data_IF_193061728662
#
_entry.id   IF_193061728662
#
_cell.length_a   1.000
_cell.length_b   1.000
_cell.length_c   1.000
_cell.angle_alpha   90.00
_cell.angle_beta   90.00
_cell.angle_gamma   90.00
#
_symmetry.space_group_name_H-M   'P 1'
#
loop_
_entity.id
_entity.type
_entity.pdbx_description
1 polymer ?
#
# COMPACT_ATOMS: atom_id res chain seq x y z
N UNK A 1 -3.13 12.42 12.15
CA UNK A 1 -4.47 11.29 12.68
C UNK A 1 -3.37 10.38 13.71
N UNK A 2 -4.96 9.78 14.78
CA UNK A 2 -4.38 8.96 16.02
C UNK A 2 -5.49 8.00 15.92
N UNK A 3 -5.17 6.82 15.67
CA UNK A 3 -6.12 5.63 15.80
C UNK A 3 -6.20 5.65 17.34
N UNK A 4 -7.14 5.71 18.06
CA UNK A 4 -7.62 5.41 19.57
C UNK A 4 -7.81 4.32 20.04
N UNK A 5 -9.23 3.67 19.42
CA UNK A 5 -9.54 1.88 19.74
C UNK A 5 -9.39 1.54 18.72
N UNK A 6 -9.33 0.31 18.30
CA UNK A 6 -9.80 -0.68 17.56
C UNK A 6 -10.44 -2.26 18.09
N UNK A 7 -11.73 -2.16 17.25
CA UNK A 7 -12.59 -3.71 17.80
C UNK A 7 -12.67 -4.41 16.28
N UNK A 8 -12.27 -5.86 17.03
CA UNK A 8 -11.94 -6.92 15.81
C UNK A 8 -12.75 -7.71 16.41
N UNK A 9 -13.49 -8.22 15.58
CA UNK A 9 -14.88 -9.47 15.63
C UNK A 9 -14.45 -10.51 14.31
N UNK A 10 -14.28 -11.74 14.57
CA UNK A 10 -13.91 -13.28 13.62
C UNK A 10 -13.22 -12.27 12.59
N UNK A 11 -11.85 -11.78 12.29
CA UNK A 11 -10.88 -11.53 11.49
C UNK A 11 -9.48 -12.66 11.81
N UNK A 12 -9.91 -12.77 10.33
CA UNK A 12 -8.70 -13.96 10.28
C UNK A 12 -8.47 -15.20 11.62
N UNK A 13 -7.62 -15.23 12.41
CA UNK A 13 -7.26 -15.89 13.22
C UNK A 13 -8.28 -15.57 14.81
N UNK A 14 -8.04 -14.31 14.50
CA UNK A 14 -8.78 -13.13 15.83
C UNK A 14 -10.49 -13.50 15.85
N UNK A 15 -10.60 -13.97 16.91
CA UNK A 15 -11.98 -14.00 17.29
C UNK A 15 -12.46 -12.91 17.70
N UNK A 16 -12.03 -12.29 19.13
CA UNK A 16 -12.57 -11.04 19.02
C UNK A 16 -11.50 -10.08 20.09
N UNK A 17 -11.73 -8.83 20.16
CA UNK A 17 -10.02 -8.06 20.36
C UNK A 17 -10.67 -6.60 20.13
N UNK A 18 -10.09 -6.35 21.69
CA UNK A 18 -10.82 -4.60 22.14
C UNK A 18 -9.37 -3.77 22.52
N UNK A 19 -8.85 -3.24 21.88
CA UNK A 19 -7.57 -2.64 22.11
C UNK A 19 -7.46 -0.93 21.67
N UNK A 20 -7.09 -0.10 23.14
CA UNK A 20 -6.58 1.05 23.13
C UNK A 20 -5.39 1.41 23.13
N UNK A 21 -4.98 2.06 22.36
CA UNK A 21 -3.81 2.49 21.88
C UNK A 21 -2.77 3.82 21.99
N UNK A 22 -2.00 3.20 22.61
CA UNK A 22 -0.56 5.15 22.88
C UNK A 22 -0.26 5.83 21.41
N UNK A 23 -1.08 7.22 21.84
CA UNK A 23 -0.90 7.93 20.34
C UNK A 23 0.37 8.17 19.73
N UNK A 24 1.48 7.61 20.56
CA UNK A 24 3.00 7.38 19.52
C UNK A 24 3.69 5.94 19.65
N UNK A 25 3.64 5.15 20.02
CA UNK A 25 4.03 3.42 19.83
C UNK A 25 3.20 2.86 20.54
N UNK A 26 2.90 1.35 19.11
CA UNK A 26 2.06 0.17 19.66
C UNK A 26 2.99 -0.88 19.30
N UNK A 27 3.32 -1.70 19.99
CA UNK A 27 4.32 -2.88 19.65
C UNK A 27 3.46 -4.51 20.39
N UNK A 28 3.29 -5.29 19.43
CA UNK A 28 2.57 -6.20 19.07
C UNK A 28 3.70 -7.22 19.02
N UNK A 29 3.58 -8.29 20.58
CA UNK A 29 4.85 -9.53 20.49
C UNK A 29 4.18 -10.39 20.81
N UNK A 30 4.59 -11.87 20.32
CA UNK A 30 4.50 -13.20 20.10
C UNK A 30 5.03 -13.74 19.00
N UNK A 31 4.94 -14.94 19.26
CA UNK A 31 5.65 -16.09 17.83
C UNK A 31 4.96 -15.84 16.38
N UNK A 32 5.36 -16.38 15.77
CA UNK A 32 5.17 -16.85 14.34
C UNK A 32 3.90 -17.20 14.23
N UNK A 33 2.88 -17.01 13.33
CA UNK A 33 2.13 -17.26 13.46
C UNK A 33 0.75 -17.08 13.99
N UNK A 34 0.60 -16.35 15.44
CA UNK A 34 0.01 -16.23 16.10
C UNK A 34 -0.95 -15.09 16.19
N UNK A 35 -0.88 -14.26 14.57
CA UNK A 35 -2.09 -13.26 14.65
C UNK A 35 -1.34 -12.10 14.98
N UNK A 36 0.04 -11.32 15.00
CA UNK A 36 0.41 -9.94 14.89
C UNK A 36 0.26 -9.04 13.72
N UNK A 37 0.56 -9.39 12.65
CA UNK A 37 0.18 -9.31 11.12
C UNK A 37 -1.40 -9.24 10.84
N UNK A 38 -1.72 -9.79 12.06
CA UNK A 38 -3.56 -9.81 11.26
C UNK A 38 -3.86 -8.59 12.20
N UNK A 39 -3.60 -7.97 13.44
CA UNK A 39 -4.04 -7.14 13.91
C UNK A 39 -3.41 -5.71 12.93
N UNK A 40 -2.29 -5.78 12.72
CA UNK A 40 -1.85 -4.87 11.01
C UNK A 40 -2.81 -4.75 10.08
N UNK A 41 -3.40 -6.05 9.85
CA UNK A 41 -4.02 -6.11 8.37
C UNK A 41 -5.53 -5.19 8.83
N UNK A 42 -5.82 -5.60 9.77
CA UNK A 42 -7.35 -5.20 10.52
C UNK A 42 -6.76 -3.25 10.29
N UNK A 43 -6.28 -2.85 10.60
CA UNK A 43 -5.46 -1.13 10.66
C UNK A 43 -5.56 -1.01 9.40
N UNK A 44 -4.63 -1.36 8.65
CA UNK A 44 -4.78 -1.49 6.52
C UNK A 44 -5.87 -1.40 6.11
N UNK A 45 -6.48 -2.47 6.56
CA UNK A 45 -8.19 -3.06 6.30
C UNK A 45 -8.54 -1.46 6.15
N UNK A 46 -9.00 -0.85 7.64
CA UNK A 46 -9.93 0.35 7.82
C UNK A 46 -9.56 1.73 7.08
N UNK A 47 -7.80 1.69 6.75
CA UNK A 47 -7.58 2.83 5.59
C UNK A 47 -7.66 2.64 4.58
N UNK A 48 -7.24 1.59 3.74
CA UNK A 48 -7.15 1.42 2.40
C UNK A 48 -8.10 0.27 1.26
N UNK A 49 -9.12 0.03 2.38
CA UNK A 49 -10.48 -0.56 1.95
C UNK A 49 -10.06 -2.03 1.22
N UNK A 50 -8.89 -2.79 1.65
CA UNK A 50 -8.50 -3.89 1.45
C UNK A 50 -7.03 -4.49 2.55
N UNK A 51 -7.30 -5.86 2.52
CA UNK A 51 -6.30 -6.43 3.27
C UNK A 51 -5.07 -6.67 2.32
N UNK A 52 -4.19 -6.26 3.10
CA UNK A 52 -2.72 -6.26 2.75
C UNK A 52 -2.20 -7.58 2.06
N UNK A 53 -3.20 -9.11 2.89
CA UNK A 53 -2.35 -10.31 3.14
C UNK A 53 -3.26 -11.01 2.22
N UNK A 54 -4.24 -10.26 1.85
CA UNK A 54 -5.56 -11.22 1.11
C UNK A 54 -5.78 -10.40 0.16
N UNK A 55 -6.02 -11.27 -1.47
CA UNK A 55 -6.82 -10.94 -2.15
C UNK A 55 -8.49 -10.59 -2.31
N UNK A 56 -8.87 -11.82 -1.21
CA UNK A 56 -10.22 -11.46 -1.61
C UNK A 56 -11.11 -11.53 -0.01
N UNK A 57 -11.82 -10.24 0.02
CA UNK A 57 -12.10 -10.22 1.03
C UNK A 57 -12.86 -11.48 2.32
N UNK A 58 -13.30 -12.79 1.43
CA UNK A 58 -13.75 -13.68 2.38
C UNK A 58 -12.84 -14.39 3.13
N UNK A 59 -11.39 -14.52 2.53
CA UNK A 59 -10.22 -14.88 3.27
C UNK A 59 -9.69 -13.69 4.27
N UNK A 60 -10.30 -13.12 4.94
CA UNK A 60 -10.42 -12.34 5.61
C UNK A 60 -11.72 -12.92 7.25
N UNK A 61 -12.59 -13.47 6.80
CA UNK A 61 -13.41 -14.23 7.71
C UNK A 61 -13.04 -15.34 8.63
N UNK A 62 -13.00 -15.42 10.00
CA UNK A 62 -12.64 -16.06 10.65
C UNK A 62 -13.05 -17.64 10.18
N UNK A 63 -12.49 -18.39 9.99
CA UNK A 63 -12.52 -20.53 9.52
C UNK A 63 -13.92 -20.09 10.74
N UNK A 64 -15.05 -20.78 10.01
CA UNK A 64 -16.23 -21.55 10.70
C UNK A 64 -17.34 -19.93 11.12
N UNK A 65 -16.99 -18.87 10.28
CA UNK A 65 -17.70 -17.84 10.66
C UNK A 65 -18.57 -17.43 9.65
N UNK A 66 -19.45 -16.51 9.52
CA UNK A 66 -20.64 -15.86 8.28
C UNK A 66 -19.77 -14.78 8.03
N UNK A 67 -19.59 -14.14 9.30
CA UNK A 67 -19.30 -12.14 9.07
C UNK A 67 -17.87 -12.01 9.81
N UNK A 68 -17.43 -10.61 9.34
CA UNK A 68 -16.34 -10.40 10.35
C UNK A 68 -16.30 -8.86 10.38
N UNK A 69 -16.08 -7.85 11.08
CA UNK A 69 -16.31 -6.75 11.61
C UNK A 69 -15.04 -6.05 12.11
N UNK A 70 -14.94 -5.11 11.85
CA UNK A 70 -13.72 -4.25 12.12
C UNK A 70 -14.43 -2.79 12.84
N UNK A 71 -13.84 -1.99 13.49
CA UNK A 71 -14.15 -0.71 13.93
C UNK A 71 -13.04 -0.37 14.26
N UNK A 72 -12.80 1.25 14.29
CA UNK A 72 -11.39 2.05 14.22
C UNK A 72 -11.77 3.27 14.90
N UNK A 73 -11.59 4.30 16.36
CA UNK A 73 -12.36 5.06 16.93
C UNK A 73 -10.82 5.93 16.39
N UNK A 74 -11.05 7.10 15.21
CA UNK A 74 -9.79 7.97 15.32
C UNK A 74 -9.90 9.21 15.84
N UNK A 75 -8.56 10.01 16.13
CA UNK A 75 -8.95 11.05 16.12
C UNK A 75 -7.95 12.22 15.03
N UNK A 76 -8.04 13.51 14.52
CA UNK A 76 -7.92 14.15 13.42
C UNK A 76 -6.90 15.27 14.52
N UNK A 77 -6.09 15.84 13.69
CA UNK A 77 -4.96 17.12 14.82
C UNK A 77 -5.95 18.12 14.72
N UNK A 78 -7.19 18.67 14.81
CA UNK A 78 -7.84 19.33 14.79
C UNK A 78 -9.16 18.71 15.88
N UNK A 79 -8.68 17.70 16.75
CA UNK A 79 -9.29 17.55 17.51
C UNK A 79 -10.93 16.67 16.81
N UNK A 80 -11.51 16.62 15.73
CA UNK A 80 -12.57 15.74 14.85
C UNK A 80 -12.26 14.31 15.29
N UNK A 81 -12.95 13.73 15.76
CA UNK A 81 -13.50 12.45 15.84
C UNK A 81 -14.39 11.52 15.35
N UNK A 82 -13.39 10.71 14.39
CA UNK A 82 -14.06 10.01 13.23
C UNK A 82 -14.11 8.08 13.65
N UNK A 83 -15.22 7.75 13.39
CA UNK A 83 -15.82 6.21 13.38
C UNK A 83 -15.43 5.67 11.92
N UNK A 84 -14.98 4.95 11.64
CA UNK A 84 -14.99 4.03 10.70
C UNK A 84 -14.71 2.48 10.82
N UNK A 85 -16.04 2.17 10.37
CA UNK A 85 -16.45 0.21 10.49
C UNK A 85 -16.84 -0.02 9.48
N UNK A 86 -15.93 -1.15 9.10
CA UNK A 86 -15.99 -2.70 8.09
C UNK A 86 -16.60 -3.58 8.19
N UNK A 87 -17.60 -4.17 7.82
CA UNK A 87 -18.30 -5.41 7.68
C UNK A 87 -18.31 -5.85 6.76
N UNK A 88 -17.92 -7.35 6.60
CA UNK A 88 -17.75 -8.38 5.64
C UNK A 88 -18.78 -9.52 6.38
N UNK A 89 -19.19 -9.99 5.03
CA UNK A 89 -20.02 -11.26 4.79
C UNK A 89 -19.99 -12.02 3.70
N UNK A 90 -19.46 -13.53 3.97
CA UNK A 90 -19.50 -14.19 3.14
C UNK A 90 -20.44 -13.74 1.61
N UNK A 91 -20.12 -14.03 0.16
CA UNK A 91 -20.67 -13.92 -0.84
C UNK A 91 -21.61 -12.73 -0.71
N UNK A 92 -21.38 -11.47 -0.11
CA UNK A 92 -21.71 -10.21 -0.26
C UNK A 92 -21.02 -9.42 -0.38
N UNK A 93 -21.08 -7.61 -0.81
CA UNK A 93 -20.44 -6.98 -0.84
C UNK A 93 -19.78 -6.23 0.66
N UNK A 94 -18.66 -6.02 0.91
CA UNK A 94 -18.34 -5.15 2.07
C UNK A 94 -18.71 -3.61 2.00
N UNK A 95 -18.90 -4.02 3.00
CA UNK A 95 -19.95 -2.23 3.49
C UNK A 95 -18.90 -1.62 4.51
N UNK A 96 -18.48 -0.17 4.39
CA UNK A 96 -17.79 0.40 5.08
C UNK A 96 -18.08 1.46 5.52
N UNK A 97 -18.54 2.18 6.69
CA UNK A 97 -19.12 3.38 6.84
C UNK A 97 -18.14 4.47 7.97
N UNK A 98 -18.51 5.87 7.67
CA UNK A 98 -18.18 6.73 8.27
C UNK A 98 -18.40 7.42 9.42
N UNK A 99 -19.14 7.44 10.57
CA UNK A 99 -19.84 7.77 11.53
C UNK A 99 -21.09 7.53 11.16
N UNK A 100 -21.36 6.18 11.01
CA UNK A 100 -22.41 5.36 10.82
C UNK A 100 -23.30 5.28 9.32
N UNK A 101 -22.34 6.35 8.28
CA UNK A 101 -23.18 6.77 6.91
C UNK A 101 -21.93 5.73 6.21
N UNK A 102 -22.61 4.98 5.23
CA UNK A 102 -21.88 3.99 4.34
C UNK A 102 -21.55 4.94 3.15
N UNK A 103 -20.49 5.00 2.94
CA UNK A 103 -19.80 5.28 1.53
C UNK A 103 -20.56 4.77 0.22
N UNK A 104 -21.35 6.16 -0.78
CA UNK A 104 -21.74 5.72 -1.71
C UNK A 104 -20.38 4.71 -2.67
N UNK A 105 -19.39 5.27 -2.72
CA UNK A 105 -18.30 4.10 -3.35
C UNK A 105 -16.61 4.32 -2.23
N UNK A 106 -16.13 2.88 -2.39
CA UNK A 106 -15.20 2.90 -1.32
C UNK A 106 -13.96 4.15 -1.85
N UNK A 107 -13.89 4.36 -2.68
CA UNK A 107 -13.06 5.25 -3.29
C UNK A 107 -13.08 6.50 -2.54
N UNK A 108 -14.12 6.86 -2.07
CA UNK A 108 -14.40 8.14 -1.63
C UNK A 108 -13.76 8.32 0.25
N UNK A 109 -13.56 6.66 0.46
CA UNK A 109 -12.47 6.88 1.44
C UNK A 109 -11.45 6.79 1.00
N UNK A 110 -10.76 6.45 0.24
CA UNK A 110 -9.21 6.67 0.17
C UNK A 110 -8.45 7.50 0.19
N UNK A 111 -7.81 7.70 1.58
CA UNK A 111 -6.82 9.19 1.33
C UNK A 111 -7.29 10.22 2.97
N UNK A 112 -8.69 9.70 3.34
CA UNK A 112 -8.97 10.18 4.87
C UNK A 112 -8.17 9.45 5.48
N UNK A 113 -7.53 8.02 5.80
CA UNK A 113 -6.51 7.70 6.62
C UNK A 113 -5.36 7.67 6.17
N UNK A 114 -4.36 8.69 5.58
CA UNK A 114 -3.22 7.73 4.96
C UNK A 114 -2.41 7.05 5.80
N UNK A 115 -1.79 5.67 5.42
CA UNK A 115 -1.09 4.72 5.72
C UNK A 115 0.07 4.11 4.81
N UNK A 116 1.11 3.93 5.70
CA UNK A 116 2.59 3.08 4.95
C UNK A 116 2.06 1.75 5.87
N UNK A 117 2.72 0.75 4.98
CA UNK A 117 2.82 -0.74 5.86
C UNK A 117 4.34 -1.09 5.17
N UNK A 118 5.06 -1.30 6.25
CA UNK A 118 6.55 -2.09 5.69
C UNK A 118 6.12 -3.62 6.03
N UNK A 119 6.10 -4.61 5.04
CA UNK A 119 5.80 -5.90 5.38
C UNK A 119 6.65 -6.75 4.55
N UNK A 120 7.00 -8.13 5.21
CA UNK A 120 8.10 -9.12 4.23
C UNK A 120 7.70 -9.01 3.02
N UNK A 121 6.28 -9.15 2.64
CA UNK A 121 5.79 -9.70 1.44
C UNK A 121 5.93 -8.01 0.32
N UNK A 122 6.78 -7.15 1.18
CA UNK A 122 7.57 -5.69 -0.03
C UNK A 122 8.38 -6.35 -0.84
N UNK A 123 9.21 -7.64 -0.34
CA UNK A 123 9.86 -7.96 -1.32
C UNK A 123 9.17 -8.50 -2.95
N UNK A 124 8.36 -8.30 -3.29
CA UNK A 124 7.89 -8.61 -4.30
C UNK A 124 7.88 -7.49 -5.27
N UNK A 125 7.35 -6.51 -4.62
CA UNK A 125 8.21 -5.19 -5.31
C UNK A 125 9.58 -5.46 -6.08
N UNK A 126 10.48 -5.82 -5.57
CA UNK A 126 12.02 -6.26 -5.93
C UNK A 126 11.90 -7.51 -6.87
N UNK A 127 11.58 -8.95 -6.34
CA UNK A 127 11.66 -10.04 -6.98
C UNK A 127 10.59 -9.97 -7.77
N UNK A 128 9.51 -8.86 -7.82
CA UNK A 128 7.84 -9.84 -8.49
C UNK A 128 7.87 -9.29 -9.98
N UNK A 129 6.80 -9.10 -10.48
CA UNK A 129 6.61 -8.53 -11.93
C UNK A 129 6.52 -7.11 -11.74
N UNK A 130 6.21 -6.27 -12.86
CA UNK A 130 5.73 -5.05 -13.10
C UNK A 130 4.39 -4.44 -12.85
N UNK A 131 3.63 -5.50 -12.41
CA UNK A 131 2.04 -5.16 -11.71
C UNK A 131 2.78 -4.62 -9.82
N UNK A 132 3.19 -5.62 -9.19
CA UNK A 132 3.29 -4.84 -7.62
C UNK A 132 4.06 -3.73 -7.96
N UNK A 133 5.16 -3.24 -9.02
CA UNK A 133 5.52 -1.97 -9.09
C UNK A 133 4.56 -0.79 -9.16
N UNK A 134 3.48 -1.12 -10.27
CA UNK A 134 2.64 -0.57 -10.81
C UNK A 134 1.39 -0.42 -8.92
N UNK A 135 1.39 -1.36 -8.77
CA UNK A 135 0.24 -1.23 -7.31
C UNK A 135 0.86 -0.74 -6.00
N UNK A 136 1.97 -0.39 -5.85
CA UNK A 136 2.95 0.42 -5.24
C UNK A 136 2.66 1.72 -5.76
N UNK A 137 3.37 2.26 -6.88
CA UNK A 137 2.78 4.08 -7.06
C UNK A 137 1.35 4.47 -7.10
N UNK A 138 0.26 3.51 -7.31
CA UNK A 138 -0.89 3.36 -7.39
C UNK A 138 -2.22 3.73 -5.75
N UNK A 139 -0.91 2.94 -4.80
CA UNK A 139 -1.50 3.12 -3.63
C UNK A 139 -1.19 4.13 -2.83
N UNK A 140 0.31 4.60 -3.39
CA UNK A 140 1.08 5.74 -2.81
C UNK A 140 0.23 6.88 -3.59
N UNK A 141 -0.52 7.49 -4.94
CA UNK A 141 -0.34 8.60 -5.53
C UNK A 141 -2.15 8.67 -5.04
N UNK A 142 -3.07 7.50 -5.26
CA UNK A 142 -4.23 7.47 -4.70
C UNK A 142 -4.72 7.82 -3.21
N UNK A 143 -3.84 8.48 -2.46
CA UNK A 143 -3.79 8.77 -1.18
C UNK A 143 -4.02 10.34 -1.06
N UNK A 144 -3.34 10.52 -1.80
CA UNK A 144 -3.34 12.05 -1.86
C UNK A 144 -3.82 12.52 -3.34
N UNK A 145 -3.98 12.18 -4.29
CA UNK A 145 -4.61 12.73 -5.62
C UNK A 145 -6.07 11.68 -5.79
N UNK A 146 -6.85 12.81 -5.60
CA UNK A 146 -8.51 12.09 -5.78
C UNK A 146 -8.59 12.02 -7.42
N UNK A 147 -8.00 12.79 -8.08
CA UNK A 147 -8.10 12.87 -9.68
C UNK A 147 -7.55 11.73 -10.07
N UNK A 148 -5.95 11.33 -9.85
CA UNK A 148 -5.78 10.13 -10.12
C UNK A 148 -6.83 8.93 -9.97
N UNK A 149 -6.77 8.74 -8.42
CA UNK A 149 -7.69 7.62 -8.23
C UNK A 149 -8.88 7.54 -9.10
N UNK A 150 -10.10 8.87 -9.63
CA UNK A 150 -10.83 8.87 -10.37
C UNK A 150 -10.23 8.43 -11.98
N UNK A 151 -9.46 8.74 -12.12
CA UNK A 151 -8.72 8.32 -13.51
C UNK A 151 -8.84 6.85 -13.82
N UNK A 152 -7.55 6.41 -12.41
CA UNK A 152 -7.36 4.75 -12.82
C UNK A 152 -8.49 4.25 -12.94
N UNK A 153 -9.35 4.12 -11.71
CA UNK A 153 -10.58 3.40 -11.75
C UNK A 153 -11.17 3.55 -12.88
N UNK A 154 -11.16 4.54 -13.65
CA UNK A 154 -12.16 4.75 -15.18
C UNK A 154 -11.46 4.09 -16.18
N UNK A 155 -9.92 4.63 -16.15
CA UNK A 155 -9.09 3.77 -17.25
C UNK A 155 -9.43 2.10 -17.23
N UNK A 156 -9.23 2.00 -15.90
CA UNK A 156 -9.49 -0.30 -15.73
C UNK A 156 -10.71 -0.57 -15.95
N UNK A 157 -12.37 0.26 -15.82
CA UNK A 157 -12.98 0.01 -16.32
C UNK A 157 -13.06 -0.21 -17.66
N UNK A 158 -12.63 0.87 -18.56
CA UNK A 158 -12.01 0.85 -20.36
C UNK A 158 -11.49 -0.27 -20.60
N UNK A 159 -9.89 -0.22 -19.95
CA UNK A 159 -9.79 -1.44 -20.31
C UNK A 159 -9.66 -2.83 -20.08
N UNK A 160 -10.74 -2.99 -19.25
CA UNK A 160 -12.10 -4.30 -19.02
C UNK A 160 -12.67 -4.40 -19.96
N UNK A 161 -13.70 -3.49 -20.46
CA UNK A 161 -14.61 -2.87 -21.66
C UNK A 161 -14.12 -3.67 -23.29
N UNK A 162 -12.94 -2.98 -23.12
CA UNK A 162 -11.95 -3.36 -24.96
C UNK A 162 -11.11 -4.51 -24.45
N UNK A 163 -11.05 -5.15 -23.58
CA UNK A 163 -10.63 -7.25 -23.42
C UNK A 163 -11.68 -7.72 -23.76
N UNK A 164 -12.90 -7.62 -22.81
CA UNK A 164 -14.30 -7.77 -23.50
C UNK A 164 -14.35 -8.35 -24.46
N UNK A 165 -14.20 -7.27 -25.37
CA UNK A 165 -14.53 -7.31 -26.95
C UNK A 165 -13.34 -7.95 -27.90
N UNK A 166 -12.30 -7.70 -27.54
CA UNK A 166 -10.93 -8.34 -28.05
C UNK A 166 -11.06 -9.91 -27.88
N UNK A 167 -11.73 -10.04 -26.90
CA UNK A 167 -11.55 -11.97 -27.14
C UNK A 167 -12.97 -12.19 -27.80
N UNK A 168 -14.05 -11.80 -28.08
CA UNK A 168 -14.69 -12.53 -29.04
C UNK A 168 -14.40 -12.90 -30.43
N UNK A 169 -15.12 -14.12 -30.89
CA UNK A 169 -14.53 -14.84 -31.63
C UNK A 169 -14.81 -13.62 -32.87
N UNK A 170 -15.71 -13.75 -33.25
CA UNK A 170 -16.65 -11.94 -34.20
C UNK A 170 -16.29 -10.65 -33.56
N UNK A 171 -15.46 -9.98 -33.99
CA UNK A 171 -15.10 -8.48 -33.05
C UNK A 171 -16.26 -7.62 -33.81
N UNK A 172 -16.65 -6.57 -33.16
CA UNK A 172 -17.51 -5.62 -33.64
C UNK A 172 -17.83 -5.46 -34.94
N UNK A 173 -18.46 -5.54 -36.14
CA UNK A 173 -18.17 -5.21 -37.61
C UNK A 173 -18.42 -3.68 -37.78
N UNK A 174 -18.79 -2.70 -36.87
CA UNK A 174 -18.06 -0.98 -37.02
C UNK A 174 -16.91 -0.94 -35.93
N UNK A 175 -16.52 -1.46 -35.39
CA UNK A 175 -15.20 -0.73 -35.19
C UNK A 175 -15.45 -0.39 -33.77
N UNK A 176 -16.48 0.83 -33.90
CA UNK A 176 -16.93 2.19 -33.04
C UNK A 176 -16.60 1.47 -32.04
N UNK A 177 -17.45 1.09 -31.24
CA UNK A 177 -17.46 0.40 -30.09
C UNK A 177 -16.41 -0.07 -29.10
N UNK A 178 -14.90 -0.41 -29.78
CA UNK A 178 -13.49 -0.56 -29.82
C UNK A 178 -13.08 0.54 -29.66
N UNK A 179 -13.12 1.70 -30.74
CA UNK A 179 -12.43 2.95 -30.36
C UNK A 179 -12.98 4.03 -29.64
N UNK A 180 -14.50 3.40 -29.03
CA UNK A 180 -14.69 4.62 -27.92
C UNK A 180 -13.79 4.03 -27.04
N UNK A 181 -13.72 2.74 -26.52
CA UNK A 181 -12.73 1.99 -25.00
C UNK A 181 -11.40 2.58 -25.15
N UNK A 182 -10.89 2.46 -26.64
CA UNK A 182 -9.75 3.04 -26.78
C UNK A 182 -9.62 4.81 -26.67
N UNK A 183 -10.35 5.27 -26.62
CA UNK A 183 -10.75 7.01 -26.82
C UNK A 183 -10.63 7.21 -24.73
N UNK A 184 -11.76 6.00 -24.08
CA UNK A 184 -11.68 6.26 -22.67
C UNK A 184 -9.96 6.25 -21.94
N UNK A 185 -9.61 4.78 -22.67
CA UNK A 185 -8.67 4.63 -22.04
C UNK A 185 -7.01 5.39 -22.02
N UNK A 186 -7.21 6.18 -23.54
CA UNK A 186 -6.42 6.92 -23.92
C UNK A 186 -6.41 8.46 -23.04
N UNK A 187 -7.77 9.13 -22.53
CA UNK A 187 -7.90 10.27 -21.50
C UNK A 187 -8.00 9.72 -20.33
N UNK A 188 -7.98 8.97 -20.13
CA UNK A 188 -7.81 8.62 -18.38
C UNK A 188 -6.42 8.24 -18.33
N UNK A 189 -5.90 7.04 -19.24
CA UNK A 189 -4.41 7.23 -19.26
C UNK A 189 -3.70 7.92 -18.98
N UNK A 190 -3.72 9.24 -19.65
CA UNK A 190 -2.84 10.87 -19.81
C UNK A 190 -2.61 10.77 -18.60
N UNK A 191 -3.96 11.04 -17.88
CA UNK A 191 -3.98 11.68 -16.30
C UNK A 191 -3.19 10.43 -15.72
N UNK A 192 -3.25 9.08 -15.56
CA UNK A 192 -2.36 8.08 -14.49
C UNK A 192 -1.01 8.46 -15.13
N UNK A 193 -0.20 7.98 -16.63
CA UNK A 193 0.92 8.84 -17.05
C UNK A 193 1.58 10.00 -15.99
N UNK A 194 0.68 11.01 -16.46
CA UNK A 194 1.33 12.10 -15.82
C UNK A 194 1.47 12.29 -14.47
N UNK A 195 0.67 11.99 -13.59
CA UNK A 195 0.66 11.61 -12.31
C UNK A 195 1.98 10.76 -11.88
N UNK A 196 2.01 9.61 -12.51
CA UNK A 196 3.34 9.18 -12.17
C UNK A 196 4.40 9.19 -12.50
N UNK A 197 4.87 10.06 -13.50
CA UNK A 197 5.69 10.85 -14.20
C UNK A 197 5.89 11.41 -13.16
N UNK A 198 5.09 12.92 -12.45
CA UNK A 198 5.04 13.64 -11.64
C UNK A 198 6.12 13.04 -10.40
N UNK A 199 5.03 12.13 -9.73
CA UNK A 199 5.31 11.42 -8.79
C UNK A 199 6.78 10.08 -8.89
N UNK A 200 7.42 10.02 -9.47
CA UNK A 200 8.77 9.41 -9.38
C UNK A 200 9.56 10.64 -9.19
N UNK A 201 9.66 11.62 -10.06
CA UNK A 201 10.37 12.77 -10.43
C UNK A 201 10.50 13.58 -9.05
N UNK A 202 9.45 13.30 -7.99
CA UNK A 202 9.79 14.41 -6.92
C UNK A 202 9.88 13.32 -5.62
N UNK A 203 9.51 11.98 -5.90
CA UNK A 203 9.52 11.01 -4.72
C UNK A 203 11.45 10.38 -5.41
N UNK A 204 11.69 9.87 -6.11
CA UNK A 204 13.29 9.58 -6.25
C UNK A 204 14.22 10.47 -5.29
N UNK A 205 14.58 11.65 -5.20
CA UNK A 205 15.28 12.06 -4.58
C UNK A 205 15.07 11.77 -2.89
N UNK A 206 14.03 11.92 -2.31
CA UNK A 206 13.25 11.51 -1.02
C UNK A 206 13.89 10.03 -0.12
N UNK A 207 13.54 9.27 -1.77
CA UNK A 207 13.88 7.74 -1.62
C UNK A 207 15.80 7.87 -1.46
N UNK A 208 16.50 8.68 -2.18
CA UNK A 208 18.03 8.59 -2.70
C UNK A 208 18.26 8.83 -0.89
N UNK A 209 17.84 10.02 -0.18
CA UNK A 209 18.07 10.32 1.11
C UNK A 209 18.33 9.80 2.27
N UNK A 210 16.71 8.64 2.10
CA UNK A 210 16.46 8.02 3.04
C UNK A 210 17.36 6.78 3.08
N UNK A 211 17.52 6.22 2.06
CA UNK A 211 18.78 4.83 1.42
C UNK A 211 19.81 5.35 2.25
N UNK A 212 20.86 6.45 1.52
CA UNK A 212 22.16 6.69 2.47
C UNK A 212 21.79 7.32 3.83
N UNK A 213 20.63 7.45 4.60
CA UNK A 213 20.68 7.33 5.83
C UNK A 213 21.01 5.94 6.58
N UNK A 214 19.97 4.81 6.22
CA UNK A 214 20.13 3.87 6.62
C UNK A 214 21.27 2.65 6.16
N UNK A 215 21.85 3.11 4.49
CA UNK A 215 22.76 2.39 4.06
C UNK A 215 24.39 2.72 4.29
N UNK A 216 24.51 3.77 5.36
CA UNK A 216 25.61 4.90 5.66
C UNK A 216 26.25 5.81 4.28
N UNK A 217 25.50 5.78 3.29
CA UNK A 217 25.83 7.13 2.07
C UNK A 217 26.86 5.73 1.28
N UNK A 218 27.05 4.61 0.90
CA UNK A 218 28.15 3.92 0.41
C UNK A 218 27.74 3.44 -1.23
N UNK A 219 26.73 3.35 -1.63
CA UNK A 219 25.65 3.06 -2.47
C UNK A 219 24.74 4.23 -3.24
N UNK A 220 24.37 4.12 -4.57
CA UNK A 220 23.27 5.11 -5.00
C UNK A 220 22.28 4.20 -5.67
N UNK A 221 20.98 4.91 -5.35
CA UNK A 221 19.95 3.97 -5.49
C UNK A 221 19.33 4.91 -6.49
N UNK A 222 18.14 4.27 -7.69
CA UNK A 222 17.69 5.09 -8.30
C UNK A 222 15.94 4.73 -9.00
N UNK A 223 15.16 5.06 -9.53
CA UNK A 223 13.91 5.03 -9.86
C UNK A 223 13.96 5.45 -10.72
N UNK A 224 13.40 4.70 -12.03
CA UNK A 224 13.42 4.79 -13.53
C UNK A 224 11.97 4.91 -13.95
N UNK A 225 10.66 5.58 -14.10
CA UNK A 225 9.35 4.86 -14.63
C UNK A 225 9.67 5.04 -16.27
N UNK A 226 8.93 4.13 -16.55
CA UNK A 226 8.77 3.35 -17.81
C UNK A 226 7.27 3.47 -18.34
N UNK A 227 7.24 3.76 -19.68
CA UNK A 227 5.52 3.66 -20.12
C UNK A 227 5.49 4.11 -21.52
N UNK A 228 4.61 3.44 -21.82
CA UNK A 228 3.84 3.75 -23.45
C UNK A 228 3.44 5.38 -23.30
N UNK A 229 2.92 6.02 -22.33
CA UNK A 229 2.94 7.43 -22.49
C UNK A 229 4.14 8.28 -22.74
N UNK A 230 5.24 7.98 -22.61
CA UNK A 230 6.55 8.66 -23.06
C UNK A 230 6.67 8.62 -24.44
N UNK A 231 5.99 8.08 -25.56
CA UNK A 231 6.25 7.65 -26.71
C UNK A 231 5.37 8.81 -27.24
N UNK A 232 4.45 9.23 -27.00
CA UNK A 232 3.81 10.23 -27.67
C UNK A 232 1.97 10.22 -27.17
N UNK A 233 1.13 10.64 -28.25
CA UNK A 233 -0.15 9.96 -27.94
C UNK A 233 -0.66 9.02 -28.02
N UNK A 234 -1.14 8.91 -26.32
CA UNK A 234 -1.34 7.41 -26.05
C UNK A 234 -2.39 6.81 -26.83
N UNK A 235 -3.53 7.27 -27.32
CA UNK A 235 -4.27 7.01 -28.12
C UNK A 235 -3.63 6.48 -29.84
N UNK A 236 -2.68 7.22 -30.11
CA UNK A 236 -1.71 6.79 -31.31
C UNK A 236 -1.51 4.89 -31.23
N UNK A 237 -0.72 5.35 -29.85
CA UNK A 237 -0.31 3.64 -29.29
C UNK A 237 -0.77 2.65 -29.08
N UNK A 238 -2.12 3.48 -28.65
CA UNK A 238 -3.28 2.05 -28.26
C UNK A 238 -3.24 1.69 -29.94
N UNK A 239 -4.77 2.57 -30.66
CA UNK A 239 -4.85 1.89 -31.94
C UNK A 239 -3.58 1.75 -33.16
N UNK A 240 -2.35 1.82 -32.82
CA UNK A 240 -1.48 1.16 -33.75
C UNK A 240 -1.16 -0.18 -33.43
N UNK A 241 -1.54 -0.47 -31.81
CA UNK A 241 -1.78 -2.36 -31.63
C UNK A 241 -2.76 -2.87 -31.92
N UNK A 242 -3.73 -2.06 -32.19
CA UNK A 242 -5.01 -2.93 -32.85
C UNK A 242 -4.97 -4.33 -32.99
N UNK A 243 -3.99 -4.57 -34.50
CA UNK A 243 -3.76 -5.30 -34.88
C UNK A 243 -3.91 -6.96 -34.16
N UNK A 244 -2.74 -6.19 -33.27
CA UNK A 244 -1.67 -7.49 -32.78
C UNK A 244 -2.85 -7.45 -30.97
N UNK A 245 -3.71 -6.56 -30.35
CA UNK A 245 -4.58 -6.96 -29.56
C UNK A 245 -5.30 -7.76 -30.16
N UNK A 246 -6.18 -7.85 -31.31
CA UNK A 246 -7.13 -8.63 -31.60
C UNK A 246 -6.34 -10.04 -31.56
N UNK A 247 -5.29 -10.02 -32.39
CA UNK A 247 -4.59 -11.63 -32.67
C UNK A 247 -4.36 -12.13 -31.51
N UNK A 248 -4.23 -11.55 -30.21
CA UNK A 248 -3.76 -12.23 -28.49
C UNK A 248 -5.17 -11.70 -28.05
N UNK A 249 -5.90 -11.39 -28.23
CA UNK A 249 -7.32 -10.93 -27.47
C UNK A 249 -7.08 -10.73 -25.89
N UNK A 250 -6.38 -9.37 -26.03
CA UNK A 250 -5.68 -8.81 -24.93
C UNK A 250 -5.06 -7.39 -25.33
N UNK A 251 -5.52 -6.27 -24.73
CA UNK A 251 -4.26 -4.87 -24.65
C UNK A 251 -3.07 -5.21 -24.40
N UNK A 252 -1.96 -4.97 -25.12
CA UNK A 252 -0.81 -4.82 -24.88
C UNK A 252 -0.51 -3.59 -24.75
N UNK A 253 -1.01 -2.47 -25.39
CA UNK A 253 -0.29 -1.10 -24.62
C UNK A 253 -1.19 -0.21 -24.22
N UNK A 254 -0.40 0.61 -22.97
CA UNK A 254 -1.24 1.68 -22.07
C UNK A 254 -0.68 1.42 -20.90
N UNK A 255 -1.10 2.51 -20.12
CA UNK A 255 -0.27 2.24 -18.64
C UNK A 255 -0.56 1.50 -17.79
N UNK A 256 -1.21 0.44 -17.70
CA UNK A 256 -1.46 -0.88 -17.30
C UNK A 256 0.04 -2.09 -17.48
N UNK A 257 0.98 -1.45 -18.86
CA UNK A 257 1.98 -1.95 -18.79
C UNK A 257 3.45 -0.99 -18.63
N UNK A 258 3.08 -0.44 -17.45
CA UNK A 258 4.22 0.84 -17.13
C UNK A 258 4.80 -0.25 -16.12
N UNK A 259 6.27 0.36 -16.06
CA UNK A 259 6.99 -0.40 -15.31
C UNK A 259 7.76 0.67 -14.37
N UNK A 260 8.15 0.31 -13.20
CA UNK A 260 9.04 1.34 -12.41
C UNK A 260 10.55 0.30 -11.95
N UNK A 261 11.40 0.99 -12.64
CA UNK A 261 13.06 -0.14 -12.96
C UNK A 261 13.68 0.54 -11.83
N UNK A 262 14.25 -0.29 -10.54
CA UNK A 262 14.89 -0.11 -9.73
C UNK A 262 16.13 -0.61 -9.84
N UNK A 263 16.87 0.23 -9.16
CA UNK A 263 18.37 0.23 -9.65
C UNK A 263 19.14 0.53 -8.30
N UNK A 264 20.26 -0.07 -7.92
CA UNK A 264 20.97 0.00 -7.08
C UNK A 264 22.60 0.17 -7.81
N UNK A 265 24.02 1.43 -7.48
CA UNK A 265 25.06 1.01 -8.71
C UNK A 265 24.37 1.36 -9.49
N UNK A 266 23.60 1.88 -10.03
CA UNK A 266 23.17 2.17 -11.51
C UNK A 266 22.49 0.68 -12.18
N UNK A 267 22.29 -0.43 -11.76
CA UNK A 267 22.05 -1.53 -12.01
C UNK A 267 20.95 -2.14 -11.17
N UNK A 268 20.18 -3.21 -12.14
CA UNK A 268 18.81 -3.93 -11.29
C UNK A 268 19.11 -4.32 -10.25
N UNK A 269 18.33 -3.99 -9.58
CA UNK A 269 18.49 -4.12 -7.78
C UNK A 269 18.07 -5.42 -7.88
N UNK A 270 17.06 -6.35 -8.68
CA UNK A 270 16.93 -7.40 -8.77
C UNK A 270 17.76 -8.23 -9.11
N UNK A 271 18.60 -7.96 -9.49
CA UNK A 271 20.15 -9.02 -10.09
C UNK A 271 21.16 -8.72 -9.40
N UNK A 272 21.33 -7.60 -8.80
CA UNK A 272 22.82 -7.62 -7.86
C UNK A 272 22.69 -7.45 -6.33
N UNK A 273 21.30 -7.35 -5.99
CA UNK A 273 21.59 -6.63 -4.87
C UNK A 273 21.46 -7.86 -4.11
N UNK A 274 22.16 -7.72 -2.64
CA UNK A 274 22.36 -8.55 -1.90
C UNK A 274 21.05 -9.07 -0.73
N UNK A 275 20.49 -9.83 -0.14
CA UNK A 275 19.30 -10.03 0.49
C UNK A 275 19.07 -8.79 1.98
N UNK A 276 20.48 -8.31 2.53
CA UNK A 276 20.35 -6.98 2.78
C UNK A 276 20.48 -6.15 2.61
N UNK A 277 20.79 -5.66 1.08
CA UNK A 277 20.97 -4.57 -0.10
C UNK A 277 19.05 -4.93 -0.11
N UNK A 278 18.16 -5.67 -0.48
CA UNK A 278 17.10 -5.49 -1.33
C UNK A 278 16.22 -5.09 0.60
N UNK A 279 16.58 -5.64 1.33
CA UNK A 279 15.83 -5.25 2.90
C UNK A 279 15.71 -4.04 3.20
N UNK A 280 17.23 -3.19 3.27
CA UNK A 280 17.41 -2.04 2.85
C UNK A 280 16.89 -0.91 2.18
N UNK A 281 17.11 -1.54 0.64
CA UNK A 281 16.19 -0.64 -0.19
C UNK A 281 14.73 -0.36 0.06
N UNK A 282 13.89 -1.59 0.42
CA UNK A 282 12.60 -1.49 0.28
C UNK A 282 12.08 -0.75 1.92
N UNK A 283 12.85 -0.62 2.91
CA UNK A 283 12.34 -0.28 4.17
C UNK A 283 12.56 1.50 4.13
N UNK A 284 14.21 1.62 3.22
CA UNK A 284 14.67 3.18 3.01
C UNK A 284 13.31 3.80 1.62
N UNK A 285 12.76 2.96 0.81
CA UNK A 285 11.86 3.34 -0.16
C UNK A 285 10.08 3.39 0.54
N UNK A 286 10.16 2.58 1.91
CA UNK A 286 8.57 3.06 2.13
C UNK A 286 8.67 3.89 3.47
N UNK A 287 10.05 4.29 4.29
CA UNK A 287 10.32 5.35 5.31
C UNK A 287 10.11 6.79 4.24
N UNK A 288 10.42 7.16 2.66
CA UNK A 288 10.64 8.23 2.04
C UNK A 288 9.24 7.84 1.57
N UNK A 289 8.19 6.86 1.25
CA UNK A 289 6.94 7.19 1.23
C UNK A 289 6.19 7.80 2.28
N UNK A 290 6.59 7.45 3.47
CA UNK A 290 5.79 7.57 4.39
C UNK A 290 6.05 9.73 4.56
N UNK A 291 7.06 9.95 4.15
CA UNK A 291 7.63 11.65 4.35
C UNK A 291 7.03 11.98 2.98
N UNK A 292 6.80 11.56 2.01
CA UNK A 292 6.29 11.88 0.86
C UNK A 292 4.73 12.02 1.19
N UNK A 293 4.56 11.21 1.50
CA UNK A 293 2.48 11.26 1.71
C UNK A 293 2.58 12.47 2.97
N UNK A 294 3.12 12.26 4.18
CA UNK A 294 3.26 13.52 4.68
C UNK A 294 3.44 14.85 4.18
N UNK A 295 3.99 14.90 3.23
CA UNK A 295 4.46 16.12 2.89
C UNK A 295 3.40 16.92 1.69
N UNK A 296 2.78 15.75 1.13
CA UNK A 296 2.10 16.41 0.10
C UNK A 296 0.90 15.48 -0.14
N UNK A 297 0.10 14.78 0.58
CA UNK A 297 -1.13 14.56 1.57
C UNK A 297 -1.84 15.57 2.68
N UNK A 298 -2.77 15.67 2.45
CA UNK A 298 -3.77 16.67 3.22
C UNK A 298 -3.13 16.65 4.94
N UNK A 299 -3.39 17.43 5.83
CA UNK A 299 -3.56 18.01 6.69
C UNK A 299 -3.27 16.59 7.90
N UNK A 300 -3.11 15.53 7.54
CA UNK A 300 -2.55 14.30 8.21
C UNK A 300 -1.52 13.80 8.18
N UNK A 301 -1.06 13.54 9.16
CA UNK A 301 0.36 12.58 8.77
C UNK A 301 -0.29 10.93 9.36
N UNK A 302 0.47 10.53 8.48
CA UNK A 302 0.29 8.83 7.72
C UNK A 302 0.21 8.03 8.77
N UNK A 303 -0.60 6.83 8.96
CA UNK A 303 -0.03 5.80 10.01
C UNK A 303 1.15 4.91 9.82
N UNK A 304 2.06 4.50 10.62
CA UNK A 304 3.28 4.10 10.28
C UNK A 304 3.11 2.11 10.96
N UNK A 305 2.88 1.20 9.82
CA UNK A 305 2.91 -0.37 10.26
C UNK A 305 4.10 -0.59 9.49
N UNK A 306 4.97 -1.39 10.87
CA UNK A 306 5.97 -1.99 10.67
C UNK A 306 5.75 -3.76 11.12
N UNK A 307 5.64 -4.41 9.78
CA UNK A 307 5.38 -5.95 10.47
C UNK A 307 7.21 -6.54 10.44
N UNK A 308 7.51 -7.16 11.33
CA UNK A 308 8.56 -7.89 11.33
C UNK A 308 9.95 -7.48 10.68
N UNK A 309 9.84 -6.40 10.87
CA UNK A 309 11.09 -5.72 10.10
C UNK A 309 12.61 -5.53 10.53
N UNK A 310 12.75 -6.46 11.62
CA UNK A 310 14.03 -6.49 11.96
C UNK A 310 14.85 -7.67 11.98
N UNK A 311 14.07 -8.40 11.25
CA UNK A 311 14.21 -10.02 10.97
C UNK A 311 15.88 -9.59 9.65
N UNK A 312 16.94 -10.73 9.70
CA UNK A 312 18.03 -10.73 8.67
C UNK A 312 18.56 -8.94 8.61
N UNK A 313 18.35 -8.13 9.25
CA UNK A 313 18.63 -6.91 9.23
C UNK A 313 20.36 -6.93 10.64
N UNK A 314 21.43 -6.43 10.00
CA UNK A 314 22.67 -6.09 11.02
C UNK A 314 22.12 -4.90 12.18
N UNK A 315 22.89 -5.20 13.58
CA UNK A 315 22.41 -4.11 14.40
C UNK A 315 22.49 -2.91 13.97
N UNK A 316 23.64 -2.58 13.31
CA UNK A 316 24.19 -0.78 12.49
C UNK A 316 22.67 -0.67 12.02
N UNK A 317 22.23 -1.42 11.06
CA UNK A 317 20.60 -1.39 10.11
C UNK A 317 19.55 -1.00 11.27
N UNK A 318 19.47 -1.90 12.01
CA UNK A 318 18.51 -2.00 13.09
C UNK A 318 18.26 -0.57 14.20
N UNK A 319 19.59 -0.40 14.33
CA UNK A 319 19.94 0.94 15.62
C UNK A 319 19.42 2.16 14.41
N UNK A 320 20.16 2.30 13.15
CA UNK A 320 19.77 3.48 12.43
C UNK A 320 18.22 3.94 11.59
N UNK A 321 17.34 2.51 12.08
CA UNK A 321 16.20 2.41 11.57
C UNK A 321 15.12 3.15 12.53
N UNK A 322 15.36 2.35 13.84
CA UNK A 322 15.09 2.81 15.11
C UNK A 322 14.92 4.02 15.33
N UNK A 323 16.38 4.76 15.54
CA UNK A 323 16.54 5.94 15.42
C UNK A 323 15.35 6.98 14.40
N UNK A 324 15.42 7.03 13.32
CA UNK A 324 14.88 7.27 12.45
C UNK A 324 13.50 7.88 12.41
N UNK A 325 12.48 6.29 12.91
CA UNK A 325 10.84 6.25 13.24
C UNK A 325 10.98 6.47 14.19
N UNK A 326 11.89 6.87 15.34
CA UNK A 326 11.19 7.14 17.03
C UNK A 326 11.20 8.60 16.53
N UNK A 327 12.06 9.17 16.06
CA UNK A 327 12.20 10.82 15.51
C UNK A 327 10.79 11.37 15.58
N UNK A 328 10.56 12.63 15.56
CA UNK A 328 9.35 13.41 15.50
C UNK A 328 8.62 13.74 14.47
N UNK A 329 9.51 13.46 13.03
CA UNK A 329 8.68 13.30 11.69
C UNK A 329 7.93 11.70 11.58
N UNK A 330 7.66 11.07 12.56
CA UNK A 330 6.51 9.87 12.51
C UNK A 330 5.52 9.85 13.43
N UNK A 331 4.54 9.95 12.40
CA UNK A 331 2.83 9.85 13.91
C UNK A 331 3.13 8.57 14.29
N UNK A 332 1.65 8.27 14.48
CA UNK A 332 1.17 6.98 15.25
C UNK A 332 2.23 5.66 14.93
N UNK A 333 2.69 4.97 15.15
CA UNK A 333 3.72 3.55 14.87
C UNK A 333 3.13 2.46 15.47
N UNK A 334 2.90 1.42 14.69
CA UNK A 334 2.64 0.08 15.06
C UNK A 334 3.62 -0.61 14.50
N UNK A 335 4.27 -1.74 15.63
CA UNK A 335 5.58 -2.72 15.38
C UNK A 335 4.98 -3.70 15.76
N UNK A 336 5.16 -4.85 14.55
CA UNK A 336 5.16 -6.41 15.22
C UNK A 336 6.75 -6.70 15.64
N UNK A 337 7.01 -7.82 16.35
CA UNK A 337 8.22 -8.38 16.37
C UNK A 337 8.16 -9.83 17.10
N UNK A 338 8.74 -10.56 16.98
CA UNK A 338 9.30 -11.94 17.74
C UNK A 338 10.29 -11.91 18.76
N UNK A 339 11.11 -10.84 18.65
CA UNK A 339 12.45 -10.40 19.12
C UNK A 339 12.03 -9.78 20.24
N UNK A 340 12.10 -9.71 21.73
CA UNK A 340 11.76 -8.42 23.06
C UNK A 340 12.70 -7.38 22.80
N UNK A 341 14.02 -7.84 23.02
CA UNK A 341 15.02 -7.34 22.98
C UNK A 341 15.37 -6.45 21.92
N UNK A 342 15.10 -6.82 20.40
CA UNK A 342 14.85 -5.24 19.40
C UNK A 342 13.62 -4.42 20.35
N UNK A 343 12.58 -4.88 20.29
CA UNK A 343 11.58 -4.07 21.20
C UNK A 343 11.89 -3.30 22.35
N UNK A 344 12.79 -3.86 23.14
CA UNK A 344 13.16 -3.27 24.23
C UNK A 344 14.17 -1.97 23.94
N UNK A 345 15.04 -2.04 22.87
CA UNK A 345 15.99 -1.21 22.49
C UNK A 345 15.03 0.14 21.28
N UNK A 346 14.12 -0.48 20.94
CA UNK A 346 12.76 0.74 20.13
C UNK A 346 12.46 1.63 21.51
N UNK A 347 11.79 0.65 22.88
CA UNK A 347 11.45 1.42 23.51
C UNK A 347 12.56 2.28 24.47
N UNK A 348 13.55 1.74 24.53
CA UNK A 348 14.58 2.78 25.36
C UNK A 348 14.70 3.88 24.18
N UNK A 349 14.21 3.74 23.27
CA UNK A 349 15.07 5.42 22.31
C UNK A 349 14.03 5.84 22.20
N UNK A 350 12.31 5.61 22.82
CA UNK A 350 11.28 6.11 22.83
C UNK A 350 11.17 7.22 24.03
N UNK A 351 11.62 7.39 24.83
CA UNK A 351 11.36 8.28 25.76
C UNK A 351 9.97 8.68 26.10
N UNK A 352 8.98 8.08 25.83
CA UNK A 352 7.40 8.44 25.89
C UNK A 352 6.78 7.27 25.32
N UNK A 353 5.33 7.78 25.81
CA UNK A 353 4.02 7.04 25.46
C UNK A 353 4.02 5.61 24.41
N UNK A 354 4.37 4.52 25.11
CA UNK A 354 3.79 3.47 24.22
C UNK A 354 2.97 2.29 24.79
N UNK A 355 2.36 1.30 24.35
CA UNK A 355 1.62 0.51 24.60
C UNK A 355 2.26 -1.46 23.94
N UNK A 356 2.42 -1.99 24.52
CA UNK A 356 3.09 -3.61 24.73
C UNK A 356 1.72 -4.49 24.63
N UNK A 357 1.43 -4.65 23.59
CA UNK A 357 0.26 -5.83 23.51
C UNK A 357 1.54 -7.51 23.12
N UNK A 358 0.85 -8.30 23.75
CA UNK A 358 0.97 -9.62 23.41
C UNK A 358 0.22 -10.55 22.69
N UNK A 359 0.69 -10.83 21.59
CA UNK A 359 -0.44 -12.29 20.77
C UNK A 359 0.00 -13.43 20.81
N UNK A 360 -1.28 -14.11 20.77
CA UNK A 360 -0.99 -15.67 20.91
C UNK A 360 -1.88 -16.49 20.79
N UNK A 361 -2.33 -17.14 20.08
CA UNK A 361 -3.31 -18.05 18.91
C UNK A 361 -4.85 -17.26 18.88
N UNK A 362 -4.43 -15.67 18.16
CA UNK A 362 -5.67 -14.83 17.87
C UNK A 362 -6.00 -14.28 19.18
N UNK A 363 -5.61 -14.43 20.34
CA UNK A 363 -5.54 -13.39 21.55
C UNK A 363 -4.59 -12.35 21.79
N UNK A 364 -5.15 -11.17 21.65
CA UNK A 364 -4.46 -10.02 21.74
C UNK A 364 -4.68 -9.18 23.25
N UNK A 365 -3.54 -9.41 24.07
CA UNK A 365 -3.67 -9.30 25.61
C UNK A 365 -2.28 -7.68 25.75
N UNK A 366 -3.00 -6.58 26.90
CA UNK A 366 -2.24 -5.40 27.01
C UNK A 366 -0.99 -6.32 27.89
#
# INVERSE_FOLDING_TARGET
MILHQLSIVNYRNIANAELAFSSKMNCFIGDNGEGKTNVLDAIHFLSLCRSALASADSACIRHDQDMAFLQGAYTHEDSTREEITLGLRRGQKKQLKRNKKAYPRLSDHIGLIPLVMVSPEDGLLIAGGSEERRRFMDVVISQYDRRYLDALVAYNKALQQRNALLKQEEPPADGELLALWEEEMARHGEVVFRARESYIKEFTPLFEDFYGRVSGAREHVGLEYTSHGARGSLLDVIRGGRQRDLAVGYSLHGVHRDDLVMTLGGYPIRREGSQGQNKTYLIALKLAQFDFLRRTGSQTTPLLLLDDIFDKLDARRVEQIVRLVVGERFGQIFVTDTNRDHLDSILASAQSDYSLFHVRGGEVRP
#
